data_IF_018979831346
#
_entry.id   IF_018979831346
#
_cell.length_a   1.000
_cell.length_b   1.000
_cell.length_c   1.000
_cell.angle_alpha   90.00
_cell.angle_beta   90.00
_cell.angle_gamma   90.00
#
_symmetry.space_group_name_H-M   'P 1'
#
loop_
_entity.id
_entity.type
_entity.pdbx_description
1 polymer ?
#
# COMPACT_ATOMS: atom_id res chain seq x y z
N UNK A 1 15.07 -4.66 15.68
CA UNK A 1 13.57 -3.49 15.12
C UNK A 1 13.24 -3.19 16.29
N UNK A 2 13.12 -1.81 17.07
CA UNK A 2 12.14 -1.87 18.63
C UNK A 2 10.91 -1.16 17.84
N UNK A 3 9.46 -1.72 18.43
CA UNK A 3 8.41 -0.76 17.72
C UNK A 3 7.48 -0.10 18.31
N UNK A 4 7.04 1.01 18.43
CA UNK A 4 6.15 1.83 18.88
C UNK A 4 5.15 1.76 18.60
N UNK A 5 3.92 2.35 19.69
CA UNK A 5 3.04 2.32 19.38
C UNK A 5 1.91 3.35 19.58
N UNK A 6 1.24 5.20 19.35
CA UNK A 6 0.92 5.45 19.94
C UNK A 6 -0.40 5.73 19.48
N UNK A 7 -1.36 6.11 19.68
CA UNK A 7 -2.62 6.03 19.71
C UNK A 7 -2.95 7.85 19.47
N UNK A 8 -4.19 8.23 19.19
CA UNK A 8 -4.55 9.65 18.74
C UNK A 8 -5.92 9.45 18.59
N UNK A 9 -6.74 10.40 19.55
CA UNK A 9 -8.71 9.96 19.09
C UNK A 9 -9.02 11.27 19.63
N UNK A 10 -9.86 11.61 19.54
CA UNK A 10 -10.99 11.97 20.22
C UNK A 10 -11.63 11.58 20.99
N UNK A 11 -11.05 11.66 22.55
CA UNK A 11 -12.00 11.13 23.73
C UNK A 11 -12.78 11.62 24.10
N UNK A 12 -13.39 12.79 24.03
CA UNK A 12 -14.68 12.72 24.63
C UNK A 12 -15.81 13.16 23.73
N UNK A 13 -17.16 12.51 23.91
CA UNK A 13 -18.09 12.51 22.72
C UNK A 13 -19.61 13.10 23.50
N UNK A 14 -20.12 13.91 22.69
CA UNK A 14 -21.05 14.33 23.25
C UNK A 14 -22.45 13.57 23.37
N UNK A 15 -23.40 13.89 24.42
CA UNK A 15 -24.52 12.98 24.55
C UNK A 15 -25.34 12.44 23.33
N UNK A 16 -25.48 11.15 23.40
CA UNK A 16 -25.77 10.26 22.59
C UNK A 16 -25.11 9.33 21.25
N UNK A 17 -23.92 10.19 21.34
CA UNK A 17 -22.71 9.68 20.10
C UNK A 17 -22.50 8.28 20.50
N UNK A 18 -21.94 7.55 19.79
CA UNK A 18 -21.16 6.30 20.12
C UNK A 18 -20.24 5.61 18.89
N UNK A 19 -19.93 6.78 18.54
CA UNK A 19 -18.64 6.41 17.19
C UNK A 19 -17.22 6.87 17.87
N UNK A 20 -16.43 6.26 17.75
CA UNK A 20 -14.93 6.89 18.23
C UNK A 20 -14.03 6.65 16.83
N UNK A 21 -13.30 7.78 16.38
CA UNK A 21 -12.31 7.62 15.23
C UNK A 21 -10.73 7.67 16.00
N UNK A 22 -10.00 6.79 15.90
CA UNK A 22 -8.57 6.93 16.39
C UNK A 22 -7.45 6.35 14.91
N UNK A 23 -6.44 7.08 15.54
CA UNK A 23 -5.39 6.70 14.41
C UNK A 23 -4.50 6.04 15.60
N UNK A 24 -3.85 5.40 15.12
CA UNK A 24 -2.52 4.23 15.70
C UNK A 24 -1.40 5.01 14.92
N UNK A 25 0.00 5.25 15.40
CA UNK A 25 0.92 5.74 14.80
C UNK A 25 1.37 4.47 15.15
N UNK A 26 2.23 3.37 14.16
CA UNK A 26 3.64 3.03 14.27
C UNK A 26 4.88 2.79 13.83
N UNK A 27 5.77 3.39 14.96
CA UNK A 27 6.94 3.60 13.98
C UNK A 27 8.09 2.40 14.86
N UNK A 28 8.66 2.16 13.56
CA UNK A 28 9.92 1.03 13.89
C UNK A 28 10.90 1.54 13.63
N UNK A 29 11.64 1.35 14.53
CA UNK A 29 13.40 2.42 14.40
C UNK A 29 14.40 1.37 14.66
N UNK A 30 15.45 1.37 14.02
CA UNK A 30 16.84 1.10 14.28
C UNK A 30 16.94 -0.20 13.43
N UNK A 31 18.53 -0.32 12.83
CA UNK A 31 18.98 -1.26 11.74
C UNK A 31 20.18 -1.73 12.50
N UNK A 32 19.35 -2.57 13.82
CA UNK A 32 20.00 -3.07 14.61
C UNK A 32 20.16 -4.37 13.20
N UNK A 33 21.53 -5.13 13.63
CA UNK A 33 21.66 -6.25 13.00
C UNK A 33 21.08 -7.10 14.22
N UNK A 34 20.03 -7.33 13.44
CA UNK A 34 19.19 -8.47 14.35
C UNK A 34 19.90 -10.13 14.08
N UNK A 35 20.63 -10.73 15.07
CA UNK A 35 21.67 -11.87 14.54
C UNK A 35 20.87 -12.84 14.11
N UNK A 36 19.20 -12.62 13.92
CA UNK A 36 18.48 -13.86 13.28
C UNK A 36 17.71 -13.21 12.02
N UNK A 37 18.16 -11.91 11.40
CA UNK A 37 17.33 -11.13 10.29
C UNK A 37 16.73 -12.24 9.05
N UNK A 38 15.27 -12.62 9.24
CA UNK A 38 15.04 -13.42 8.67
C UNK A 38 15.46 -13.42 6.75
N UNK A 39 15.96 -14.81 6.11
CA UNK A 39 16.54 -14.43 4.92
C UNK A 39 15.51 -13.84 3.75
N UNK A 40 15.59 -13.10 3.08
CA UNK A 40 14.68 -12.48 1.84
C UNK A 40 14.66 -13.18 1.05
N UNK A 41 13.81 -13.30 0.24
CA UNK A 41 13.62 -13.94 -1.06
C UNK A 41 13.04 -13.28 -1.90
N UNK A 42 13.47 -12.25 -3.21
CA UNK A 42 12.78 -11.67 -4.79
C UNK A 42 12.26 -12.68 -5.55
N UNK A 43 11.11 -12.29 -5.54
CA UNK A 43 10.53 -13.21 -7.36
C UNK A 43 10.17 -11.57 -7.96
N UNK A 44 10.89 -12.09 -9.38
CA UNK A 44 11.21 -10.60 -10.25
C UNK A 44 10.47 -11.49 -11.12
N UNK A 45 8.80 -11.03 -11.85
CA UNK A 45 7.75 -11.60 -12.61
C UNK A 45 7.57 -10.24 -13.61
N UNK A 46 7.74 -10.53 -14.97
CA UNK A 46 8.25 -10.34 -15.97
C UNK A 46 6.92 -10.48 -17.14
N UNK A 47 6.40 -9.64 -17.61
CA UNK A 47 5.64 -9.67 -18.60
C UNK A 47 6.10 -9.53 -19.95
N UNK A 48 6.66 -10.75 -20.57
CA UNK A 48 6.64 -10.57 -21.76
C UNK A 48 6.13 -10.73 -23.13
N UNK A 49 4.56 -10.06 -22.84
CA UNK A 49 3.57 -10.31 -23.98
C UNK A 49 3.96 -9.20 -25.48
N UNK A 50 3.33 -9.67 -26.32
CA UNK A 50 3.22 -8.84 -27.31
C UNK A 50 3.37 -7.47 -27.72
N UNK A 51 2.85 -6.75 -26.36
CA UNK A 51 2.89 -5.18 -25.88
C UNK A 51 4.39 -5.03 -25.73
N UNK A 52 5.12 -5.69 -24.75
CA UNK A 52 6.15 -5.19 -24.34
C UNK A 52 7.50 -5.14 -25.87
N UNK A 53 7.24 -5.39 -27.05
CA UNK A 53 8.19 -5.48 -28.20
C UNK A 53 8.76 -4.28 -27.85
N UNK A 54 10.29 -3.82 -28.69
CA UNK A 54 11.17 -3.11 -28.53
C UNK A 54 11.40 -2.44 -27.99
N UNK A 55 11.60 -1.43 -27.58
CA UNK A 55 12.29 -0.40 -26.22
C UNK A 55 11.65 -1.08 -25.40
N UNK A 56 10.60 -0.39 -24.86
CA UNK A 56 10.01 -1.94 -23.67
C UNK A 56 10.70 -2.92 -22.60
N UNK A 57 10.70 -4.15 -23.67
CA UNK A 57 11.35 -5.12 -23.47
C UNK A 57 13.20 -5.04 -23.23
N UNK A 58 14.05 -4.15 -24.55
CA UNK A 58 15.04 -4.06 -23.69
C UNK A 58 15.38 -3.29 -22.48
N UNK A 59 14.45 -2.36 -22.09
CA UNK A 59 14.44 -1.46 -20.96
C UNK A 59 14.40 -2.46 -19.59
N UNK A 60 13.17 -3.62 -19.52
CA UNK A 60 12.83 -4.55 -18.70
C UNK A 60 13.65 -5.63 -18.53
N UNK A 61 13.96 -6.14 -19.65
CA UNK A 61 15.91 -6.78 -19.48
C UNK A 61 16.49 -6.20 -18.84
N UNK A 62 17.44 -4.83 -18.97
CA UNK A 62 17.78 -3.91 -18.64
C UNK A 62 17.89 -3.50 -16.96
N UNK A 63 16.71 -3.19 -16.49
CA UNK A 63 16.16 -3.32 -15.28
C UNK A 63 16.30 -4.41 -14.78
N UNK A 64 15.87 -5.32 -15.39
CA UNK A 64 15.74 -6.63 -14.21
C UNK A 64 17.16 -6.78 -14.11
N UNK A 65 17.80 -7.12 -14.52
CA UNK A 65 19.43 -7.60 -14.87
C UNK A 65 19.87 -6.48 -13.56
N UNK A 66 20.16 -5.22 -13.63
CA UNK A 66 20.61 -4.46 -12.90
C UNK A 66 19.73 -5.14 -11.08
N UNK A 67 18.61 -4.63 -11.15
CA UNK A 67 17.96 -5.49 -10.02
C UNK A 67 18.65 -6.79 -8.89
N UNK A 68 18.74 -7.77 -10.13
CA UNK A 68 19.31 -8.65 -9.71
C UNK A 68 20.98 -8.56 -8.98
N UNK A 69 22.28 -7.58 -9.43
CA UNK A 69 22.97 -7.59 -9.22
C UNK A 69 22.22 -6.58 -7.79
N UNK A 70 21.46 -6.10 -7.43
CA UNK A 70 21.65 -5.58 -6.29
C UNK A 70 20.81 -6.45 -4.95
N UNK A 71 20.55 -7.59 -5.45
CA UNK A 71 19.84 -8.35 -4.07
C UNK A 71 20.75 -8.68 -3.14
N UNK A 72 20.68 -8.50 -2.11
CA UNK A 72 21.95 -9.19 -0.72
C UNK A 72 22.45 -10.45 -1.34
N UNK A 73 23.72 -10.91 -1.71
CA UNK A 73 23.91 -12.30 -1.39
C UNK A 73 23.71 -13.12 -0.19
N UNK A 74 23.39 -12.68 0.69
CA UNK A 74 22.49 -13.55 1.97
C UNK A 74 20.67 -13.97 1.50
N UNK A 75 20.61 -13.37 0.37
CA UNK A 75 19.22 -13.45 -0.10
C UNK A 75 18.96 -14.66 -1.04
N UNK A 76 17.60 -15.05 -1.07
CA UNK A 76 17.57 -15.59 -2.37
C UNK A 76 16.97 -15.29 -3.68
N UNK A 77 16.57 -15.72 -4.49
CA UNK A 77 15.68 -14.83 -5.78
C UNK A 77 15.45 -16.22 -6.93
N UNK A 78 14.53 -15.44 -7.54
CA UNK A 78 13.89 -16.50 -8.79
C UNK A 78 13.63 -15.39 -9.60
N UNK A 79 13.47 -15.94 -10.94
CA UNK A 79 12.73 -14.85 -12.13
C UNK A 79 11.87 -15.65 -12.89
N UNK A 80 10.52 -14.91 -13.25
CA UNK A 80 9.41 -15.64 -13.72
C UNK A 80 9.25 -14.98 -15.02
N UNK A 81 9.01 -15.30 -16.48
CA UNK A 81 8.80 -14.37 -17.30
C UNK A 81 7.41 -15.12 -17.66
N UNK A 82 5.95 -14.11 -18.30
CA UNK A 82 4.82 -15.10 -18.08
C UNK A 82 4.33 -14.03 -20.19
N UNK A 83 3.16 -15.09 -20.57
CA UNK A 83 2.30 -13.96 -21.36
C UNK A 83 1.51 -15.05 -21.81
N UNK A 84 0.95 -15.87 -22.60
CA UNK A 84 0.21 -16.66 -22.76
C UNK A 84 0.09 -18.01 -21.72
N UNK A 85 1.64 -18.37 -21.48
CA UNK A 85 2.20 -19.13 -20.78
C UNK A 85 3.04 -18.36 -19.93
N UNK A 86 3.67 -19.26 -18.69
CA UNK A 86 4.88 -19.11 -17.87
C UNK A 86 5.74 -19.78 -17.77
N UNK A 87 7.08 -18.98 -17.83
CA UNK A 87 8.42 -19.25 -18.08
C UNK A 87 9.45 -19.34 -16.42
N UNK A 88 9.66 -20.31 -15.95
CA UNK A 88 10.80 -20.45 -15.19
C UNK A 88 12.08 -19.74 -15.54
N UNK A 89 12.72 -18.59 -15.89
CA UNK A 89 13.80 -18.16 -16.49
C UNK A 89 14.58 -18.40 -15.43
N UNK A 90 14.82 -18.39 -13.78
CA UNK A 90 15.47 -18.40 -13.21
C UNK A 90 14.58 -19.39 -11.76
N UNK A 91 15.52 -20.75 -11.38
CA UNK A 91 14.75 -20.71 -10.31
C UNK A 91 15.31 -20.76 -9.01
N UNK A 92 14.60 -20.67 -7.91
CA UNK A 92 14.86 -20.31 -6.63
C UNK A 92 16.24 -20.64 -6.10
N UNK A 93 16.83 -19.69 -6.58
CA UNK A 93 18.17 -20.21 -5.88
C UNK A 93 19.44 -18.91 -4.72
N UNK A 94 20.61 -19.21 -4.13
CA UNK A 94 21.34 -18.31 -3.35
C UNK A 94 21.66 -17.08 -4.70
N UNK A 95 21.78 -15.35 -3.58
CA UNK A 95 22.29 -14.85 -4.68
C UNK A 95 23.79 -14.66 -5.12
N UNK A 96 23.98 -15.64 -5.23
CA UNK A 96 26.05 -15.52 -5.58
C UNK A 96 25.62 -15.30 -6.74
N UNK A 97 27.36 -14.49 -7.30
CA UNK A 97 27.78 -14.28 -8.49
C UNK A 97 27.55 -14.77 -9.48
N UNK A 98 27.64 -16.29 -9.34
CA UNK A 98 27.40 -17.31 -10.29
C UNK A 98 25.73 -17.33 -10.69
N UNK A 99 24.97 -17.50 -9.72
CA UNK A 99 23.55 -17.68 -10.14
C UNK A 99 23.09 -16.08 -10.50
N UNK A 100 23.57 -15.01 -9.92
CA UNK A 100 22.89 -13.96 -10.43
C UNK A 100 23.37 -14.07 -12.21
N UNK A 101 24.57 -13.96 -12.32
CA UNK A 101 25.26 -14.17 -13.76
C UNK A 101 24.05 -15.39 -14.81
N UNK A 102 24.17 -16.48 -14.41
CA UNK A 102 23.45 -17.06 -14.87
C UNK A 102 22.01 -16.65 -15.18
N UNK A 103 21.25 -15.60 -14.24
CA UNK A 103 19.65 -15.72 -14.74
C UNK A 103 19.64 -13.76 -15.32
N UNK A 104 20.89 -13.40 -15.25
CA UNK A 104 20.81 -12.44 -16.56
C UNK A 104 21.10 -12.50 -17.35
N UNK A 105 21.86 -13.95 -17.76
CA UNK A 105 22.41 -14.13 -19.02
C UNK A 105 20.92 -14.63 -20.06
N UNK A 106 20.30 -15.13 -18.56
CA UNK A 106 18.68 -16.47 -19.28
C UNK A 106 17.90 -14.95 -19.30
N UNK A 107 17.74 -13.67 -18.37
CA UNK A 107 16.73 -12.98 -18.95
C UNK A 107 17.33 -11.82 -20.36
N UNK A 108 18.23 -11.78 -20.74
CA UNK A 108 18.80 -11.35 -21.41
C UNK A 108 18.25 -11.95 -23.04
N UNK A 109 18.37 -13.03 -22.82
CA UNK A 109 17.29 -14.50 -24.11
C UNK A 109 15.84 -14.01 -24.31
N UNK A 110 15.25 -13.40 -22.96
CA UNK A 110 13.73 -13.23 -23.88
C UNK A 110 13.00 -12.64 -24.75
N UNK A 111 12.25 -13.34 -25.10
CA UNK A 111 11.71 -12.59 -26.52
C UNK A 111 10.15 -12.36 -26.11
N UNK A 112 9.74 -11.12 -26.34
CA UNK A 112 8.38 -10.62 -26.63
C UNK A 112 7.33 -11.07 -27.32
N UNK A 113 6.39 -11.68 -26.79
CA UNK A 113 5.23 -12.20 -27.80
C UNK A 113 3.49 -13.09 -26.88
N UNK A 114 2.83 -12.91 -27.63
CA UNK A 114 1.69 -13.64 -26.90
C UNK A 114 0.86 -12.75 -26.57
N UNK A 115 -0.04 -13.08 -25.61
CA UNK A 115 -1.01 -11.96 -24.47
C UNK A 115 -0.40 -12.05 -23.31
N UNK A 116 -1.49 -11.96 -22.23
CA UNK A 116 -1.04 -11.67 -20.61
C UNK A 116 -2.11 -12.54 -20.10
N UNK A 117 -1.50 -13.79 -19.21
CA UNK A 117 -2.60 -14.16 -18.41
C UNK A 117 -2.06 -14.40 -16.60
N UNK A 118 -2.20 -13.11 -16.04
CA UNK A 118 -1.75 -12.83 -14.84
C UNK A 118 -1.52 -13.63 -13.72
N UNK A 119 -3.01 -14.94 -13.56
CA UNK A 119 -3.30 -15.89 -12.78
C UNK A 119 -2.26 -16.54 -12.94
N UNK A 120 -1.48 -17.26 -14.18
CA UNK A 120 -0.82 -18.18 -14.19
C UNK A 120 0.53 -17.61 -13.35
N UNK A 121 0.94 -16.61 -13.48
CA UNK A 121 2.33 -15.72 -13.56
C UNK A 121 2.24 -15.76 -11.73
N UNK A 122 1.27 -15.61 -10.92
CA UNK A 122 0.64 -15.31 -9.85
C UNK A 122 0.99 -16.68 -8.74
N UNK A 123 0.32 -17.89 -9.45
CA UNK A 123 0.20 -19.25 -9.34
C UNK A 123 1.92 -19.60 -9.31
N UNK A 124 2.76 -19.48 -10.35
CA UNK A 124 3.71 -19.68 -10.15
C UNK A 124 5.03 -18.87 -9.17
N UNK A 125 4.44 -17.53 -8.78
CA UNK A 125 5.40 -16.97 -7.81
C UNK A 125 5.15 -17.49 -6.29
N UNK A 126 3.31 -17.88 -6.29
CA UNK A 126 3.41 -18.62 -5.24
C UNK A 126 3.66 -20.04 -4.61
N UNK A 127 3.65 -20.55 -6.10
CA UNK A 127 4.04 -21.93 -5.71
C UNK A 127 6.16 -21.63 -4.96
N UNK A 128 6.69 -20.80 -6.26
CA UNK A 128 8.14 -20.67 -5.54
C UNK A 128 8.70 -20.24 -4.50
N UNK A 129 7.81 -19.06 -4.28
CA UNK A 129 7.44 -18.94 -1.96
C UNK A 129 7.43 -19.89 -1.33
N UNK A 130 6.59 -20.67 -2.01
CA UNK A 130 5.68 -21.56 -0.89
C UNK A 130 7.53 -22.93 -0.23
N UNK A 131 8.24 -22.90 -1.17
CA UNK A 131 9.46 -23.91 -1.51
C UNK A 131 10.12 -23.22 0.10
N UNK A 132 10.11 -22.34 0.04
CA UNK A 132 11.15 -21.24 1.17
C UNK A 132 10.21 -20.90 2.26
N UNK A 133 9.86 -21.67 2.84
CA UNK A 133 9.13 -20.77 4.17
C UNK A 133 10.11 -19.96 5.39
N UNK A 134 9.48 -19.55 6.19
CA UNK A 134 10.07 -19.01 7.29
C UNK A 134 10.83 -17.25 6.67
N UNK A 135 10.75 -17.06 5.40
CA UNK A 135 11.42 -16.13 4.45
C UNK A 135 10.72 -14.84 4.69
N UNK A 136 11.76 -13.87 4.18
CA UNK A 136 10.54 -12.39 4.09
C UNK A 136 10.46 -12.75 2.12
N UNK A 137 9.35 -12.67 1.85
CA UNK A 137 8.56 -12.97 0.87
C UNK A 137 8.17 -11.50 -0.19
N UNK A 138 9.17 -11.29 -1.33
CA UNK A 138 8.98 -10.03 -2.67
C UNK A 138 8.59 -10.33 -3.37
N UNK A 139 7.98 -9.53 -4.09
CA UNK A 139 8.05 -9.90 -5.72
C UNK A 139 7.88 -8.32 -5.98
N UNK A 140 7.79 -8.42 -7.06
CA UNK A 140 8.29 -6.92 -8.53
C UNK A 140 7.94 -7.72 -9.45
N UNK A 141 6.36 -7.25 -9.56
CA UNK A 141 5.91 -7.32 -11.05
C UNK A 141 5.57 -6.34 -11.92
N UNK A 142 5.53 -6.97 -12.90
CA UNK A 142 6.01 -5.88 -14.14
C UNK A 142 5.48 -6.29 -15.39
N UNK A 143 4.11 -5.28 -15.87
CA UNK A 143 3.09 -5.26 -17.35
C UNK A 143 3.40 -4.25 -17.77
N UNK A 144 3.09 -4.81 -19.28
CA UNK A 144 2.58 -3.05 -19.98
C UNK A 144 1.14 -3.21 -20.82
N UNK A 145 0.87 -4.54 -20.49
CA UNK A 145 -0.48 -4.95 -20.93
C UNK A 145 -1.84 -5.77 -20.28
N UNK A 146 -2.56 -5.32 -20.70
CA UNK A 146 -3.96 -5.75 -19.95
C UNK A 146 -4.10 -7.20 -20.05
N UNK A 147 -4.84 -7.69 -18.67
CA UNK A 147 -5.29 -8.64 -18.49
C UNK A 147 -5.80 -9.41 -19.22
N UNK A 148 -5.80 -10.82 -20.04
CA UNK A 148 -7.02 -11.48 -20.45
C UNK A 148 -8.42 -11.54 -19.52
N UNK A 149 -9.16 -10.86 -20.29
CA UNK A 149 -10.42 -11.13 -19.60
C UNK A 149 -11.45 -12.37 -19.39
N UNK A 150 -10.93 -13.38 -20.18
CA UNK A 150 -10.98 -14.79 -19.20
C UNK A 150 -10.46 -14.77 -18.26
N UNK A 151 -9.29 -14.59 -17.93
CA UNK A 151 -8.25 -14.72 -16.60
C UNK A 151 -8.68 -13.96 -15.56
N UNK A 152 -9.97 -13.17 -15.32
CA UNK A 152 -10.12 -12.37 -14.30
C UNK A 152 -10.69 -13.24 -13.24
N UNK A 153 -11.78 -13.94 -13.52
CA UNK A 153 -11.88 -15.26 -12.42
C UNK A 153 -10.41 -15.41 -11.74
N UNK A 154 -9.89 -16.30 -12.60
CA UNK A 154 -8.75 -17.42 -12.23
C UNK A 154 -8.01 -16.80 -11.63
N UNK A 155 -7.51 -14.84 -11.88
CA UNK A 155 -6.76 -14.10 -10.98
C UNK A 155 -7.06 -13.48 -9.85
N UNK A 156 -8.51 -13.24 -10.03
CA UNK A 156 -9.10 -12.98 -8.18
C UNK A 156 -8.93 -14.01 -7.22
N UNK A 157 -9.15 -15.63 -7.65
CA UNK A 157 -9.07 -16.80 -7.12
C UNK A 157 -7.65 -16.68 -6.51
N UNK A 158 -6.81 -16.88 -7.76
CA UNK A 158 -5.01 -17.20 -6.92
C UNK A 158 -4.73 -15.60 -6.50
N UNK A 159 -4.99 -14.69 -6.58
CA UNK A 159 -5.14 -13.36 -5.70
C UNK A 159 -5.07 -13.91 -4.01
N UNK A 160 -6.46 -14.45 -3.84
CA UNK A 160 -6.67 -14.90 -2.18
C UNK A 160 -5.54 -16.38 -1.95
N UNK A 161 -5.30 -16.72 -2.85
CA UNK A 161 -3.82 -17.85 -2.44
C UNK A 161 -3.13 -16.97 -2.20
N UNK A 162 -2.71 -16.36 -2.70
CA UNK A 162 -1.71 -15.71 -2.62
C UNK A 162 -1.41 -14.60 -1.75
N UNK A 163 -2.36 -14.41 -0.86
CA UNK A 163 -2.52 -13.70 0.29
C UNK A 163 -1.81 -13.96 1.69
N UNK A 164 -0.93 -13.07 1.98
CA UNK A 164 -0.04 -14.20 3.25
C UNK A 164 1.07 -14.43 2.96
N UNK A 165 1.17 -15.28 1.74
CA UNK A 165 2.12 -15.60 1.08
C UNK A 165 3.56 -14.89 0.47
N UNK A 166 2.95 -13.58 0.22
CA UNK A 166 4.04 -12.48 -0.54
C UNK A 166 3.81 -11.15 -0.43
N UNK A 167 4.71 -10.47 -0.45
CA UNK A 167 4.02 -8.92 -0.86
C UNK A 167 4.48 -8.82 -2.40
N UNK A 168 3.86 -7.79 -3.07
CA UNK A 168 3.90 -7.71 -4.33
C UNK A 168 3.78 -5.84 -4.88
N UNK A 169 4.72 -5.43 -5.54
CA UNK A 169 5.22 -4.23 -5.48
C UNK A 169 4.52 -4.24 -7.48
N UNK A 170 3.93 -3.84 -7.83
CA UNK A 170 3.39 -3.71 -9.29
C UNK A 170 3.83 -2.44 -10.22
N UNK A 171 4.02 -2.92 -11.36
CA UNK A 171 4.71 -1.83 -12.05
C UNK A 171 4.12 -1.72 -13.71
N UNK A 172 3.18 -0.74 -13.93
CA UNK A 172 2.91 -0.48 -15.13
C UNK A 172 3.38 0.15 -15.94
N UNK A 173 3.95 -0.75 -17.11
CA UNK A 173 4.74 0.55 -18.26
C UNK A 173 4.15 0.86 -19.35
N UNK A 174 4.27 2.76 -19.59
CA UNK A 174 3.38 3.17 -20.68
C UNK A 174 1.77 3.23 -20.03
N UNK A 175 1.46 2.98 -21.22
CA UNK A 175 -0.66 3.98 -21.01
C UNK A 175 -1.84 2.76 -21.25
N UNK A 176 -0.66 1.37 -21.55
CA UNK A 176 -1.88 0.16 -21.84
C UNK A 176 -3.05 -0.47 -21.26
N UNK A 177 -2.22 -0.70 -20.04
CA UNK A 177 -2.70 -1.65 -18.76
C UNK A 177 -3.73 -0.76 -18.37
N UNK A 178 -4.60 -1.74 -17.09
CA UNK A 178 -5.66 -0.63 -16.53
C UNK A 178 -5.07 -0.67 -15.03
N UNK A 179 -5.29 0.68 -14.38
CA UNK A 179 -5.15 1.25 -13.06
C UNK A 179 -5.86 0.19 -12.10
N UNK A 180 -6.95 -0.11 -12.24
CA UNK A 180 -7.54 -1.12 -11.14
C UNK A 180 -7.14 -2.01 -10.82
N UNK A 181 -6.69 -2.80 -12.17
CA UNK A 181 -6.04 -4.48 -11.67
C UNK A 181 -5.16 -4.10 -11.27
N UNK A 182 -3.70 -3.06 -11.55
CA UNK A 182 -2.74 -3.21 -10.46
C UNK A 182 -2.61 -2.96 -9.45
N UNK A 183 -4.11 -1.94 -8.86
CA UNK A 183 -4.20 -1.80 -7.45
C UNK A 183 -4.34 -2.59 -6.55
N UNK A 184 -5.48 -3.55 -7.27
CA UNK A 184 -6.29 -4.82 -6.60
C UNK A 184 -5.18 -5.86 -6.50
N UNK A 185 -3.67 -5.88 -7.38
CA UNK A 185 -3.31 -6.90 -6.92
C UNK A 185 -1.97 -6.46 -5.95
N UNK A 186 -1.77 -4.96 -6.08
CA UNK A 186 -0.80 -4.55 -5.01
C UNK A 186 -1.31 -4.52 -3.96
N UNK A 187 -2.79 -3.85 -3.59
CA UNK A 187 -3.84 -4.11 -2.71
C UNK A 187 -3.62 -5.37 -1.81
N UNK A 188 -4.01 -6.39 -2.22
CA UNK A 188 -4.31 -7.28 -2.15
C UNK A 188 -3.08 -8.18 -1.44
N UNK A 189 -1.76 -8.01 -1.52
CA UNK A 189 -0.71 -8.51 -1.49
C UNK A 189 -0.20 -7.55 -0.66
N UNK A 190 -0.25 -6.60 -0.26
CA UNK A 190 0.01 -5.69 0.77
C UNK A 190 1.50 -4.82 0.10
N UNK A 191 1.42 -4.56 -1.42
CA UNK A 191 2.27 -3.72 -2.04
C UNK A 191 1.96 -1.94 -2.42
N UNK A 192 2.54 -1.76 -3.70
CA UNK A 192 2.21 -0.40 -3.89
C UNK A 192 2.25 -0.88 -5.36
N UNK A 193 1.29 -0.13 -6.16
CA UNK A 193 0.98 0.02 -7.97
C UNK A 193 1.79 1.67 -7.95
N UNK A 194 2.61 1.40 -9.65
CA UNK A 194 2.85 2.30 -9.73
C UNK A 194 3.29 2.89 -11.28
N UNK A 195 3.08 3.85 -11.98
CA UNK A 195 3.50 4.03 -13.35
C UNK A 195 4.75 4.46 -13.38
N UNK A 196 5.48 3.25 -15.01
CA UNK A 196 6.52 4.17 -15.26
C UNK A 196 6.42 4.17 -17.01
N UNK A 197 6.34 5.98 -16.57
CA UNK A 197 5.55 6.38 -17.71
C UNK A 197 6.54 6.49 -18.87
N UNK A 198 8.29 6.28 -18.78
CA UNK A 198 9.29 6.26 -19.89
C UNK A 198 10.18 5.23 -18.91
N UNK A 199 10.76 4.01 -20.01
CA UNK A 199 11.28 2.68 -19.98
C UNK A 199 12.50 3.38 -19.62
N UNK A 200 12.78 4.30 -19.96
CA UNK A 200 14.33 5.15 -19.27
C UNK A 200 14.16 4.96 -17.46
N UNK A 201 13.27 5.27 -17.14
CA UNK A 201 13.10 5.51 -15.49
C UNK A 201 13.09 3.74 -15.03
N UNK A 202 13.04 2.95 -15.74
CA UNK A 202 12.47 1.35 -15.16
C UNK A 202 13.90 1.48 -14.07
N UNK A 203 15.27 1.52 -14.95
CA UNK A 203 16.02 0.54 -14.14
C UNK A 203 16.35 1.60 -12.32
N UNK A 204 15.89 2.95 -12.41
CA UNK A 204 15.60 3.66 -11.34
C UNK A 204 14.87 3.24 -10.29
N UNK A 205 13.75 2.95 -10.71
CA UNK A 205 12.37 2.68 -10.08
C UNK A 205 12.52 1.34 -9.64
N UNK A 206 13.55 0.00 -10.16
CA UNK A 206 13.16 -1.46 -9.70
C UNK A 206 14.84 -1.52 -8.71
N UNK A 207 15.65 -0.80 -9.02
CA UNK A 207 16.74 -0.18 -8.24
C UNK A 207 16.05 -0.17 -6.64
N UNK A 208 14.99 1.22 -6.27
CA UNK A 208 14.66 1.78 -5.52
C UNK A 208 13.80 0.53 -4.91
N UNK A 209 12.95 -0.50 -5.35
CA UNK A 209 11.88 -1.36 -5.17
C UNK A 209 13.01 -2.18 -4.59
N UNK A 210 14.02 -2.81 -5.27
CA UNK A 210 14.38 -3.58 -4.77
C UNK A 210 15.47 -3.03 -2.83
N UNK A 211 16.07 -1.93 -3.04
CA UNK A 211 16.66 -1.92 -1.94
C UNK A 211 15.38 -1.16 -0.90
N UNK A 212 14.11 -0.91 -0.88
CA UNK A 212 13.25 -0.97 0.08
C UNK A 212 12.75 -2.54 0.74
N UNK A 213 12.74 -3.71 -0.55
CA UNK A 213 12.47 -4.52 0.06
C UNK A 213 14.10 -5.01 0.93
N UNK A 214 15.25 -4.96 0.35
CA UNK A 214 15.94 -5.68 1.26
C UNK A 214 16.19 -4.97 2.63
N UNK A 215 15.35 -3.44 2.70
CA UNK A 215 15.82 -2.80 4.18
C UNK A 215 14.61 -3.09 4.89
N UNK A 216 13.75 -4.18 4.82
CA UNK A 216 12.92 -4.70 5.56
C UNK A 216 13.65 -5.96 6.21
N UNK A 217 13.17 -6.30 7.88
CA UNK A 217 13.93 -7.09 8.56
C UNK A 217 12.89 -7.46 9.63
N UNK A 218 11.49 -7.49 9.63
CA UNK A 218 10.46 -8.31 10.34
C UNK A 218 9.27 -8.24 9.14
N UNK A 219 9.00 -10.18 9.30
CA UNK A 219 7.67 -10.10 8.15
C UNK A 219 6.85 -10.49 9.36
N UNK A 220 5.41 -10.82 8.64
CA UNK A 220 4.16 -10.96 9.13
C UNK A 220 3.65 -10.21 10.25
N UNK A 221 4.32 -8.40 10.25
CA UNK A 221 3.56 -8.02 11.62
C UNK A 221 2.03 -7.40 11.46
N UNK A 222 1.41 -7.98 12.40
CA UNK A 222 0.05 -7.64 12.38
C UNK A 222 -0.70 -6.32 13.26
N UNK A 223 -1.25 -5.48 13.31
CA UNK A 223 -1.80 -4.50 14.01
C UNK A 223 -3.21 -5.08 15.24
N UNK A 224 -3.35 -5.73 16.35
CA UNK A 224 -4.02 -6.34 16.79
C UNK A 224 -4.92 -5.42 17.62
N UNK A 225 -6.21 -6.47 17.47
CA UNK A 225 -7.42 -4.88 18.36
C UNK A 225 -7.78 -5.86 18.72
N UNK A 226 -8.23 -5.48 20.18
CA UNK A 226 -9.21 -6.38 21.12
C UNK A 226 -9.78 -5.45 21.94
N UNK A 227 -11.20 -5.58 21.68
CA UNK A 227 -12.87 -5.19 22.00
C UNK A 227 -13.41 -5.47 22.68
N UNK A 228 -13.67 -4.76 24.06
CA UNK A 228 -14.89 -5.27 24.59
C UNK A 228 -16.61 -5.60 24.19
N UNK A 229 -17.19 -6.44 24.85
CA UNK A 229 -18.51 -6.57 24.66
C UNK A 229 -19.72 -5.30 24.09
N UNK A 230 -19.02 -4.16 24.65
CA UNK A 230 -19.43 -3.02 24.18
C UNK A 230 -19.11 -2.16 23.15
N UNK A 231 -18.55 -2.73 22.41
CA UNK A 231 -17.44 -1.96 21.26
C UNK A 231 -17.43 -2.96 20.11
N UNK A 232 -17.59 -2.38 18.97
CA UNK A 232 -17.27 -3.08 17.25
C UNK A 232 -16.79 -1.95 16.75
N UNK A 233 -15.63 -2.71 16.36
CA UNK A 233 -15.09 -2.40 15.07
C UNK A 233 -15.82 -2.19 13.48
N UNK A 234 -15.60 -1.14 13.36
CA UNK A 234 -16.55 -0.01 11.90
C UNK A 234 -15.70 -0.34 10.70
N UNK A 235 -14.47 0.18 10.89
CA UNK A 235 -13.15 -0.02 9.42
C UNK A 235 -11.77 -0.29 10.14
N UNK A 236 -10.97 -0.37 9.76
CA UNK A 236 -9.47 -0.44 10.14
C UNK A 236 -8.70 -0.13 8.55
N UNK A 237 -8.11 0.71 8.70
CA UNK A 237 -7.47 1.37 7.43
C UNK A 237 -6.22 1.65 7.26
N UNK A 238 -5.05 0.90 6.57
CA UNK A 238 -3.41 1.92 6.74
C UNK A 238 -3.84 3.31 6.03
N UNK A 239 -3.69 4.35 6.98
CA UNK A 239 -3.43 6.14 5.78
C UNK A 239 -2.34 6.22 5.38
N UNK A 240 -1.06 6.05 6.13
CA UNK A 240 0.09 6.22 5.80
C UNK A 240 0.88 5.03 5.85
N UNK A 241 1.97 4.96 4.87
CA UNK A 241 2.34 5.89 3.13
C UNK A 241 0.52 6.45 2.25
N UNK A 242 -0.09 4.69 2.58
CA UNK A 242 -0.87 4.96 1.36
C UNK A 242 -1.97 4.35 1.81
N UNK A 243 -3.41 4.63 1.37
CA UNK A 243 -4.90 4.20 1.84
C UNK A 243 -4.74 3.27 1.77
N UNK A 244 -4.49 1.79 2.39
CA UNK A 244 -5.20 0.43 2.34
C UNK A 244 -6.31 -0.12 3.06
N UNK A 245 -7.49 -0.67 2.72
CA UNK A 245 -7.99 -0.93 3.00
C UNK A 245 -7.99 -2.58 4.16
N UNK A 246 -8.27 -2.34 5.16
CA UNK A 246 -7.92 -3.85 6.07
C UNK A 246 -9.38 -4.12 6.88
N UNK A 247 -10.62 -3.33 6.75
CA UNK A 247 -11.35 -3.87 7.27
C UNK A 247 -11.89 -5.68 7.17
N UNK A 248 -12.04 -5.90 5.69
CA UNK A 248 -12.03 -6.94 5.46
C UNK A 248 -11.12 -8.02 5.71
N UNK A 249 -10.21 -7.50 6.15
CA UNK A 249 -8.82 -8.39 6.03
C UNK A 249 -8.67 -8.82 7.66
N UNK A 250 -9.69 -8.91 8.53
CA UNK A 250 -9.89 -8.94 9.88
C UNK A 250 -9.77 -10.71 10.20
N UNK A 251 -8.82 -11.23 10.49
CA UNK A 251 -8.65 -12.73 11.24
C UNK A 251 -8.82 -12.86 12.72
N UNK A 252 -9.56 -13.80 13.18
CA UNK A 252 -10.41 -13.77 14.13
C UNK A 252 -8.91 -14.38 15.10
N UNK A 253 -8.42 -13.95 16.19
CA UNK A 253 -7.69 -14.70 16.97
C UNK A 253 -8.67 -15.40 17.83
N UNK A 254 -9.16 -14.36 18.48
CA UNK A 254 -10.22 -15.19 19.79
C UNK A 254 -11.77 -14.62 19.83
N UNK A 255 -12.81 -14.50 20.68
CA UNK A 255 -14.33 -13.82 20.38
C UNK A 255 -14.36 -12.39 20.59
N UNK A 256 -12.88 -11.46 20.71
CA UNK A 256 -12.84 -10.24 21.06
C UNK A 256 -11.81 -9.58 20.29
N UNK A 257 -10.99 -10.45 19.72
CA UNK A 257 -9.47 -9.80 19.22
C UNK A 257 -9.59 -10.09 17.73
N UNK A 258 -8.66 -9.61 17.23
CA UNK A 258 -8.68 -9.52 15.89
C UNK A 258 -7.72 -9.20 14.95
N UNK A 259 -6.90 -9.58 14.27
CA UNK A 259 -5.49 -9.42 13.64
C UNK A 259 -5.44 -8.76 12.32
N UNK A 260 -5.21 -7.29 12.12
CA UNK A 260 -4.90 -7.18 11.00
C UNK A 260 -3.80 -7.25 10.35
N UNK A 261 -2.94 -7.34 9.32
CA UNK A 261 -2.12 -8.02 8.26
C UNK A 261 -1.29 -6.33 7.95
N UNK A 262 -0.77 -6.02 8.07
CA UNK A 262 0.50 -4.97 8.02
C UNK A 262 1.35 -5.09 7.34
N UNK A 263 1.77 -6.76 6.83
CA UNK A 263 3.17 -7.11 6.05
C UNK A 263 4.42 -7.30 6.74
N UNK A 264 5.36 -6.48 5.86
CA UNK A 264 6.88 -6.53 6.56
C UNK A 264 7.12 -5.21 6.70
N UNK A 265 7.69 -4.83 7.71
CA UNK A 265 8.35 -4.35 7.95
C UNK A 265 9.67 -3.96 8.17
N UNK A 266 10.48 -2.39 7.95
CA UNK A 266 11.75 -1.60 7.59
C UNK A 266 11.59 -0.80 8.88
N UNK A 267 12.58 -0.04 8.87
CA UNK A 267 12.95 1.19 9.81
C UNK A 267 11.76 2.29 9.10
N UNK A 268 10.39 2.43 8.96
CA UNK A 268 9.54 3.31 9.03
C UNK A 268 8.59 3.41 10.11
N UNK A 269 7.55 4.55 9.69
CA UNK A 269 6.40 4.57 9.88
C UNK A 269 5.35 4.87 9.37
N UNK A 270 3.94 3.97 9.94
CA UNK A 270 2.82 3.66 9.20
C UNK A 270 1.55 4.40 10.17
N UNK A 271 0.84 5.16 10.00
CA UNK A 271 -0.50 4.91 10.33
C UNK A 271 -1.49 4.32 9.94
N UNK A 272 -2.55 4.50 11.03
CA UNK A 272 -3.69 3.47 10.85
C UNK A 272 -4.65 4.32 11.22
N UNK A 273 -6.09 4.31 10.57
CA UNK A 273 -6.93 4.70 11.31
C UNK A 273 -8.27 3.32 11.44
N UNK A 274 -8.74 3.39 12.93
CA UNK A 274 -9.48 2.43 13.16
C UNK A 274 -10.67 3.52 13.59
N UNK A 275 -12.39 3.07 13.57
CA UNK A 275 -13.51 3.54 13.95
C UNK A 275 -14.07 2.31 14.82
N UNK A 276 -14.06 2.67 15.42
CA UNK A 276 -15.18 1.87 16.46
C UNK A 276 -16.91 2.67 16.61
N UNK A 277 -17.88 1.46 17.36
CA UNK A 277 -19.20 2.10 17.60
C UNK A 277 -19.40 1.25 19.03
N UNK A 278 -19.42 2.50 20.28
CA UNK A 278 -19.63 1.74 21.09
C UNK A 278 -21.52 1.89 21.60
N UNK A 279 -21.62 1.08 22.82
CA UNK A 279 -22.76 1.35 23.33
C UNK A 279 -22.93 2.50 24.15
N UNK A 280 -24.29 3.55 24.10
CA UNK A 280 -24.08 5.07 24.28
C UNK A 280 -24.28 4.79 25.93
N UNK A 281 -23.11 5.70 26.73
CA UNK A 281 -23.26 6.04 27.45
C UNK A 281 -24.12 6.98 28.31
N UNK A 282 -23.76 7.52 29.37
CA UNK A 282 -24.92 8.55 30.08
C UNK A 282 -23.48 9.38 29.91
N UNK A 283 -24.19 10.89 30.65
CA UNK A 283 -23.07 11.91 30.77
C UNK A 283 -22.68 11.49 32.04
N UNK A 284 -20.95 11.41 31.96
CA UNK A 284 -19.77 11.27 33.24
C UNK A 284 -19.15 9.62 32.50
N UNK A 285 -19.71 8.82 32.04
CA UNK A 285 -19.09 7.47 31.75
C UNK A 285 -18.17 7.25 31.19
N UNK A 286 -17.01 6.54 31.48
CA UNK A 286 -16.19 6.43 30.76
C UNK A 286 -16.24 4.61 30.24
N UNK A 287 -15.95 4.72 28.17
CA UNK A 287 -16.12 3.41 28.16
C UNK A 287 -14.65 2.89 27.64
N UNK A 288 -14.31 1.70 27.54
CA UNK A 288 -13.00 1.58 26.94
C UNK A 288 -13.77 0.95 25.17
N UNK A 289 -12.90 1.52 24.30
CA UNK A 289 -13.08 1.42 22.75
C UNK A 289 -12.55 0.05 22.35
N UNK A 290 -10.97 0.16 22.98
CA UNK A 290 -10.05 -0.81 21.99
C UNK A 290 -8.83 -0.72 22.94
N UNK A 291 -8.30 -1.95 23.04
CA UNK A 291 -6.57 -2.21 23.49
C UNK A 291 -6.06 -2.69 22.31
N UNK A 292 -5.14 -1.54 21.48
CA UNK A 292 -4.37 -2.12 20.56
C UNK A 292 -2.54 -2.93 20.78
N UNK A 293 -2.56 -3.12 19.54
CA UNK A 293 -1.37 -4.28 20.05
C UNK A 293 -0.46 -4.11 18.61
N UNK A 294 0.43 -4.16 18.52
CA UNK A 294 1.73 -4.72 17.17
C UNK A 294 2.06 -6.15 17.93
N UNK A 295 1.82 -7.18 17.20
CA UNK A 295 2.15 -8.31 17.09
C UNK A 295 3.18 -8.86 15.93
N UNK A 296 4.10 -9.40 16.44
CA UNK A 296 5.16 -10.07 15.59
C UNK A 296 5.70 -11.41 15.75
N UNK A 297 6.30 -12.07 15.22
CA UNK A 297 7.18 -12.95 15.70
C UNK A 297 8.76 -12.58 15.57
N UNK A 298 9.56 -13.40 16.99
CA UNK A 298 10.98 -12.97 16.53
C UNK A 298 11.95 -14.26 17.27
N UNK A 299 12.37 -14.93 16.89
CA UNK A 299 13.42 -16.22 17.03
C UNK A 299 11.76 -17.36 17.66
N UNK A 300 11.07 -17.49 16.98
CA UNK A 300 10.40 -17.86 17.06
C UNK A 300 9.30 -17.56 18.33
N UNK A 301 9.20 -16.73 18.97
CA UNK A 301 8.44 -16.29 20.17
C UNK A 301 7.29 -15.16 19.52
N UNK A 302 5.93 -14.89 20.02
CA UNK A 302 5.33 -14.10 19.68
C UNK A 302 5.71 -12.95 20.89
N UNK A 303 6.07 -11.55 19.84
CA UNK A 303 6.31 -10.28 20.65
C UNK A 303 5.30 -9.49 20.43
N UNK A 304 4.67 -8.93 21.69
CA UNK A 304 3.59 -7.65 21.68
C UNK A 304 3.71 -6.75 22.30
N UNK A 305 3.64 -5.31 21.37
CA UNK A 305 4.00 -4.35 22.07
C UNK A 305 2.61 -3.25 21.67
N UNK A 306 2.15 -2.87 23.23
CA UNK A 306 0.63 -2.26 23.47
C UNK A 306 0.59 -1.23 23.36
N UNK A 307 -0.29 -0.44 22.94
CA UNK A 307 -0.53 1.11 23.42
C UNK A 307 -1.19 1.80 24.58
N UNK A 308 -1.00 2.54 24.51
CA UNK A 308 -2.31 2.62 25.80
C UNK A 308 -4.07 3.13 25.93
N UNK A 309 -5.07 2.22 26.77
CA UNK A 309 -5.58 2.02 26.05
C UNK A 309 -7.20 3.05 25.45
N UNK A 310 -7.68 2.67 24.34
CA UNK A 310 -8.66 3.62 23.88
C UNK A 310 -9.92 3.81 24.94
N UNK A 311 -9.92 5.01 25.60
CA UNK A 311 -11.11 4.95 26.54
C UNK A 311 -11.97 6.22 25.93
N UNK A 312 -13.17 6.18 25.59
CA UNK A 312 -14.20 7.35 25.24
C UNK A 312 -14.91 7.65 26.73
N UNK A 313 -15.26 9.04 26.81
CA UNK A 313 -15.80 9.63 27.95
C UNK A 313 -17.01 10.10 27.51
N UNK A 314 -18.44 10.19 27.74
CA UNK A 314 -19.60 11.57 27.45
C UNK A 314 -19.56 12.10 28.62
N UNK A 315 -19.58 13.57 27.79
CA UNK A 315 -19.57 14.83 28.60
C UNK A 315 -20.44 15.74 27.50
N UNK A 316 -21.10 16.43 28.84
CA UNK A 316 -21.79 18.26 27.95
C UNK A 316 -20.92 18.91 27.59
N UNK A 317 -19.51 19.24 28.04
CA UNK A 317 -18.40 20.47 27.81
C UNK A 317 -18.44 20.28 26.18
N UNK A 318 -19.20 20.94 25.69
CA UNK A 318 -19.10 21.50 24.27
C UNK A 318 -17.63 21.93 24.24
N UNK A 319 -16.82 22.55 24.61
CA UNK A 319 -15.41 23.11 24.33
C UNK A 319 -14.31 21.79 24.72
N UNK A 320 -14.52 20.43 25.29
CA UNK A 320 -14.13 19.36 24.95
C UNK A 320 -14.84 18.46 23.60
N UNK A 321 -16.13 18.27 23.57
CA UNK A 321 -16.42 17.53 22.60
C UNK A 321 -16.50 18.40 20.95
N UNK A 322 -15.91 19.99 20.97
CA UNK A 322 -15.45 20.27 19.80
C UNK A 322 -14.13 20.27 19.05
N UNK A 323 -13.11 19.82 20.06
CA UNK A 323 -12.04 19.50 19.87
C UNK A 323 -11.65 18.43 18.88
N UNK A 324 -11.31 19.27 17.95
CA UNK A 324 -11.17 17.24 16.29
C UNK A 324 -9.36 17.29 16.86
N UNK A 325 -9.17 16.31 16.92
CA UNK A 325 -7.62 15.39 17.38
C UNK A 325 -7.15 15.90 15.93
N UNK A 326 -6.25 16.81 15.91
CA UNK A 326 -5.47 17.16 14.53
C UNK A 326 -4.75 15.87 13.31
N UNK A 327 -4.48 14.75 13.89
CA UNK A 327 -4.42 13.54 13.23
C UNK A 327 -5.12 12.83 12.72
N UNK A 328 -6.70 12.60 13.56
CA UNK A 328 -8.07 12.35 12.87
C UNK A 328 -8.34 13.08 12.20
N UNK A 329 -8.38 14.70 11.93
CA UNK A 329 -8.96 15.69 11.19
C UNK A 329 -7.94 15.48 9.35
N UNK A 330 -6.09 14.94 9.92
CA UNK A 330 -6.08 15.12 8.56
C UNK A 330 -6.41 13.97 8.15
N UNK A 331 -6.11 12.63 8.52
CA UNK A 331 -6.34 11.83 7.77
C UNK A 331 -7.95 11.18 7.11
N UNK A 332 -8.64 11.95 7.85
CA UNK A 332 -10.30 12.19 7.40
C UNK A 332 -10.17 12.79 5.93
N UNK A 333 -9.33 13.87 5.92
CA UNK A 333 -9.38 14.78 5.08
C UNK A 333 -8.52 14.50 3.77
N UNK A 334 -7.66 13.50 4.30
CA UNK A 334 -6.73 12.54 3.18
C UNK A 334 -7.72 11.55 1.98
N UNK A 335 -8.50 11.14 3.06
CA UNK A 335 -9.35 9.91 2.86
C UNK A 335 -10.31 10.90 1.63
N UNK A 336 -11.00 12.04 2.31
CA UNK A 336 -12.06 13.03 1.56
C UNK A 336 -11.21 13.53 -0.44
N UNK A 337 -9.96 13.97 -0.11
CA UNK A 337 -8.84 13.97 -0.96
C UNK A 337 -9.23 13.16 -2.00
N UNK A 338 -8.46 11.68 -1.73
CA UNK A 338 -8.52 10.22 -2.46
C UNK A 338 -10.08 10.10 -3.67
N UNK A 339 -11.05 10.30 -2.35
CA UNK A 339 -12.31 10.40 -3.08
C UNK A 339 -12.47 11.10 -3.95
N UNK A 340 -12.73 12.41 -3.90
CA UNK A 340 -12.66 13.37 -5.08
C UNK A 340 -12.29 13.35 -6.16
N UNK A 341 -10.14 12.70 -6.21
CA UNK A 341 -9.79 12.73 -7.00
C UNK A 341 -10.15 11.69 -7.88
N UNK A 342 -10.82 10.38 -7.19
CA UNK A 342 -11.39 9.50 -8.22
C UNK A 342 -12.89 9.68 -8.50
N UNK A 343 -13.58 10.14 -8.19
CA UNK A 343 -14.84 10.60 -8.60
C UNK A 343 -15.08 11.69 -9.81
N UNK A 344 -14.00 12.57 -9.59
CA UNK A 344 -13.30 13.35 -10.74
C UNK A 344 -12.86 12.68 -11.98
N UNK A 345 -11.68 11.80 -11.96
CA UNK A 345 -11.41 11.17 -12.80
C UNK A 345 -12.61 10.28 -13.87
N UNK A 346 -13.41 10.03 -12.67
CA UNK A 346 -14.80 9.11 -13.19
C UNK A 346 -14.84 9.82 -13.61
N UNK A 347 -15.87 11.32 -13.77
CA UNK A 347 -16.89 11.85 -13.82
C UNK A 347 -16.06 12.27 -15.38
N UNK A 348 -14.74 12.60 -15.70
CA UNK A 348 -14.22 12.81 -16.67
C UNK A 348 -13.73 12.01 -17.72
N UNK A 349 -13.71 10.45 -17.44
CA UNK A 349 -13.85 9.76 -18.19
C UNK A 349 -15.33 9.24 -18.80
N UNK A 350 -16.49 9.72 -18.19
CA UNK A 350 -17.75 9.54 -18.52
C UNK A 350 -18.30 10.55 -19.53
N UNK A 351 -17.61 11.66 -19.71
CA UNK A 351 -17.70 13.23 -20.45
C UNK A 351 -18.40 14.20 -19.68
N UNK A 352 -18.59 13.87 -18.43
CA UNK A 352 -19.53 14.76 -17.03
C UNK A 352 -18.37 15.95 -17.13
N UNK A 353 -17.93 17.01 -17.72
CA UNK A 353 -17.25 17.80 -17.36
C UNK A 353 -17.36 18.71 -16.26
N UNK A 354 -18.69 19.03 -15.98
CA UNK A 354 -19.40 19.83 -14.77
C UNK A 354 -18.97 19.09 -13.66
N UNK A 355 -19.08 18.07 -13.27
CA UNK A 355 -18.82 16.98 -12.00
C UNK A 355 -17.27 16.88 -11.88
N UNK A 356 -16.80 16.62 -12.87
CA UNK A 356 -15.24 16.47 -13.06
C UNK A 356 -14.18 17.58 -12.89
N UNK A 357 -14.98 19.35 -12.91
CA UNK A 357 -14.48 19.97 -13.12
C UNK A 357 -14.47 20.55 -11.15
N UNK A 358 -15.73 20.49 -10.69
CA UNK A 358 -16.45 20.44 -9.59
C UNK A 358 -15.56 19.73 -8.25
N UNK A 359 -15.36 17.86 -9.04
CA UNK A 359 -14.82 17.03 -8.03
C UNK A 359 -12.97 17.60 -7.54
N UNK A 360 -12.33 17.45 -8.79
CA UNK A 360 -10.98 17.60 -9.03
C UNK A 360 -10.85 19.39 -8.42
N UNK A 361 -11.64 20.04 -8.61
CA UNK A 361 -11.86 21.76 -7.42
C UNK A 361 -11.78 21.18 -6.14
N UNK A 362 -12.27 20.52 -5.64
CA UNK A 362 -12.46 19.93 -4.19
C UNK A 362 -10.84 19.49 -3.49
N UNK A 363 -10.50 18.31 -4.96
CA UNK A 363 -9.19 18.05 -4.70
C UNK A 363 -8.28 18.62 -4.31
N UNK A 364 -8.17 19.70 -5.25
CA UNK A 364 -7.07 20.96 -5.70
C UNK A 364 -6.92 21.66 -4.04
N UNK A 365 -8.60 22.21 -3.41
CA UNK A 365 -8.73 22.34 -1.97
C UNK A 365 -8.06 21.56 -0.88
N UNK A 366 -8.60 20.25 -0.90
CA UNK A 366 -7.74 19.64 0.11
C UNK A 366 -6.42 19.27 0.42
N UNK A 367 -5.85 19.14 -1.18
CA UNK A 367 -4.53 18.71 -1.06
C UNK A 367 -3.36 19.74 -0.39
N UNK A 368 -4.19 21.27 -0.76
CA UNK A 368 -3.76 22.28 -0.34
C UNK A 368 -3.71 22.50 1.34
N UNK A 369 -4.97 22.43 1.75
CA UNK A 369 -4.84 22.14 2.97
C UNK A 369 -4.44 21.42 3.87
N UNK A 370 -4.11 20.54 3.06
CA UNK A 370 -3.61 19.46 4.10
C UNK A 370 -1.82 19.68 3.92
N UNK A 371 -1.31 20.33 3.00
CA UNK A 371 -0.05 20.18 2.59
C UNK A 371 0.38 19.15 1.50
N UNK A 372 0.08 18.49 0.91
CA UNK A 372 -0.19 16.98 -0.24
C UNK A 372 0.55 17.84 -1.14
N UNK A 373 1.76 18.95 -1.12
CA UNK A 373 2.79 18.87 -2.62
C UNK A 373 2.71 18.21 -3.80
N UNK A 374 2.63 16.90 -3.34
CA UNK A 374 2.78 15.71 -4.17
C UNK A 374 1.47 15.71 -5.33
N UNK A 375 0.49 15.58 -4.77
CA UNK A 375 -0.89 15.39 -4.99
C UNK A 375 -1.36 16.51 -5.43
N UNK A 376 -1.05 17.58 -5.30
CA UNK A 376 -1.26 19.30 -6.16
C UNK A 376 -0.29 19.09 -7.01
N UNK A 377 0.87 18.82 -7.40
CA UNK A 377 1.48 18.79 -8.67
C UNK A 377 0.94 17.61 -9.52
N UNK A 378 0.75 16.42 -9.42
CA UNK A 378 0.07 15.34 -9.95
C UNK A 378 -1.38 16.05 -10.61
N UNK A 379 -2.25 16.86 -9.71
CA UNK A 379 -3.38 17.50 -9.90
C UNK A 379 -3.33 18.19 -11.20
N UNK A 380 -2.28 19.34 -11.32
CA UNK A 380 -1.74 20.18 -11.94
C UNK A 380 -1.43 20.12 -13.29
N UNK A 381 -1.22 18.65 -13.73
CA UNK A 381 -0.59 18.11 -14.85
C UNK A 381 -2.03 17.83 -15.32
N UNK A 382 -3.23 17.55 -14.66
CA UNK A 382 -5.04 17.56 -15.27
C UNK A 382 -5.50 18.27 -15.43
N UNK A 383 -5.32 19.48 -14.32
CA UNK A 383 -6.17 20.76 -14.57
C UNK A 383 -5.65 21.63 -13.88
N UNK A 384 -6.00 23.07 -14.33
CA UNK A 384 -5.15 23.95 -14.28
C UNK A 384 -5.37 25.04 -13.07
N UNK A 385 -5.25 25.09 -11.74
CA UNK A 385 -5.58 25.31 -10.94
C UNK A 385 -5.61 26.97 -10.49
N UNK A 386 -6.69 27.39 -10.50
CA UNK A 386 -7.10 28.93 -10.55
C UNK A 386 -6.91 29.38 -9.63
N UNK A 387 -7.39 28.89 -8.24
CA UNK A 387 -7.56 29.45 -6.87
C UNK A 387 -7.29 28.01 -6.15
N UNK A 388 -6.60 28.11 -5.69
CA UNK A 388 -6.12 26.54 -4.86
C UNK A 388 -7.31 26.95 -3.66
N UNK A 389 -7.18 28.11 -2.97
CA UNK A 389 -8.05 28.10 -1.49
C UNK A 389 -9.92 27.63 -1.75
N UNK A 390 -10.06 28.46 -2.82
CA UNK A 390 -11.51 28.04 -3.50
C UNK A 390 -11.73 26.82 -3.77
N UNK A 391 -10.39 26.22 -4.21
CA UNK A 391 -11.34 24.99 -5.45
C UNK A 391 -11.39 25.05 -6.65
N UNK A 392 -11.09 26.12 -7.35
CA UNK A 392 -11.32 26.59 -8.53
C UNK A 392 -10.53 26.11 -9.48
N UNK A 393 -11.13 25.14 -9.98
CA UNK A 393 -10.01 24.38 -11.33
C UNK A 393 -10.60 24.52 -12.67
N UNK A 394 -9.71 25.28 -13.65
CA UNK A 394 -10.44 24.59 -15.14
C UNK A 394 -9.70 23.25 -15.44
N UNK A 395 -10.58 22.69 -16.21
CA UNK A 395 -10.20 20.73 -17.10
C UNK A 395 -8.86 21.44 -18.26
N UNK A 396 -8.21 21.19 -18.05
CA UNK A 396 -7.49 20.84 -19.70
C UNK A 396 -7.77 20.23 -20.51
N UNK A 397 -7.85 20.70 -21.90
CA UNK A 397 -8.42 19.96 -23.17
C UNK A 397 -7.58 18.61 -23.58
N UNK A 398 -6.97 18.97 -23.34
CA UNK A 398 -5.81 17.74 -23.33
C UNK A 398 -4.89 17.40 -22.60
N UNK A 399 -4.72 16.26 -22.21
CA UNK A 399 -4.16 15.93 -20.73
C UNK A 399 -3.31 14.46 -21.34
N UNK A 400 -1.90 14.11 -20.64
CA UNK A 400 -1.49 13.00 -21.17
C UNK A 400 -2.31 11.77 -20.34
N UNK A 401 -2.83 10.42 -21.12
CA UNK A 401 -2.94 9.28 -20.39
C UNK A 401 -2.04 9.35 -19.07
N UNK A 402 -1.04 9.27 -19.55
CA UNK A 402 -0.25 8.75 -18.37
C UNK A 402 0.32 9.79 -16.81
N UNK A 403 -0.59 11.09 -17.18
CA UNK A 403 -0.62 11.58 -16.40
C UNK A 403 -1.81 11.77 -15.14
N UNK A 404 -2.66 11.19 -16.16
CA UNK A 404 -4.21 11.04 -15.64
C UNK A 404 -4.07 9.62 -14.48
N UNK A 405 -3.17 8.51 -15.39
CA UNK A 405 -3.06 7.53 -14.34
C UNK A 405 -2.13 7.67 -13.40
N UNK A 406 -1.12 8.69 -13.73
CA UNK A 406 -0.22 8.50 -12.64
C UNK A 406 -0.77 9.32 -11.08
N UNK A 407 -2.12 10.27 -11.29
CA UNK A 407 -2.90 10.66 -10.50
C UNK A 407 -3.76 9.66 -9.77
N UNK A 408 -3.98 8.35 -11.37
CA UNK A 408 -5.37 7.93 -10.03
C UNK A 408 -4.48 6.82 -9.18
N UNK A 409 -3.15 6.21 -9.69
CA UNK A 409 -2.69 5.24 -9.04
C UNK A 409 -1.57 6.42 -7.69
N UNK A 410 -1.43 7.41 -7.89
CA UNK A 410 -0.91 8.32 -6.92
C UNK A 410 -2.19 9.01 -5.72
N UNK A 411 -3.86 9.02 -5.92
CA UNK A 411 -4.63 9.60 -5.34
C UNK A 411 -4.77 8.88 -3.85
N UNK A 412 -4.09 7.73 -3.63
CA UNK A 412 -3.96 6.95 -2.45
C UNK A 412 -3.20 7.06 -1.55
N UNK A 413 -1.97 8.08 -1.92
CA UNK A 413 -0.95 8.31 -1.28
C UNK A 413 -1.28 9.21 -0.51
N UNK A 414 -0.78 9.33 0.65
CA UNK A 414 -1.12 10.54 1.69
C UNK A 414 0.24 11.27 1.87
N UNK A 415 0.15 12.62 2.42
CA UNK A 415 0.94 13.31 3.30
C UNK A 415 0.85 12.83 4.88
N UNK A 416 1.94 12.58 4.86
CA UNK A 416 2.22 11.94 6.84
C UNK A 416 1.81 13.26 7.81
N UNK A 417 1.19 13.54 9.03
CA UNK A 417 0.51 14.83 9.42
C UNK A 417 2.09 14.88 10.18
N UNK A 418 1.95 16.22 10.21
CA UNK A 418 3.60 17.19 10.88
C UNK A 418 3.61 16.42 12.32
N UNK A 419 4.45 15.91 12.60
CA UNK A 419 4.25 16.30 14.74
C UNK A 419 4.69 17.63 15.39
N UNK A 420 3.70 18.00 15.51
CA UNK A 420 3.63 18.79 16.56
C UNK A 420 4.52 18.80 17.59
N UNK A 421 5.63 19.14 18.19
CA UNK A 421 6.56 18.78 19.51
C UNK A 421 5.66 18.78 20.76
N UNK A 422 4.69 18.17 21.50
CA UNK A 422 4.23 17.79 22.82
C UNK A 422 5.29 19.48 23.38
N UNK A 423 4.28 20.42 23.52
CA UNK A 423 4.68 21.28 24.61
C UNK A 423 4.07 21.39 25.96
N UNK A 424 3.78 20.42 26.14
CA UNK A 424 3.36 19.61 27.45
C UNK A 424 3.78 18.53 28.28
N UNK A 425 5.02 18.48 28.49
CA UNK A 425 5.67 17.08 29.22
C UNK A 425 6.13 18.28 30.42
#
# INVERSE_FOLDING_TARGET
MQFTLEPFMNSFLPAGANRVDAILTVTAVGAGVMADKPQAVVGLILDISGSMQGQRMEAAKHATRKAIELIDPSAQFFVIAFSNHVWRVAAPAPATPQNKALAQAAVQRLEAGGGTVISQAMHQARTEFQQLPGALHYALFLTDGKNDTADEDYLTQELAACEGVFQCDCRGVGTDWQTKQLQKIATKLLGTAQIIAEPSSMEADFRAAIQNAMGRAVGNVRLRLWTPKSAKILSCKQMSPEIVELTNRAKPVDAQSFDYPTGAWGAESRDYHVAFQLMTGEIGDEMLACRAAIVYQNAGQEVKISAPPLVATWTEDETLTSRINAQVAHYTGQEELAAAIQQGLEAREKGDMDSATRFLGRAAKLATESGNDETTRRLSKVVDIVDANQGTVRLKSAVNKADEMDLDLGSSRTARAARKPNLDA
#
